data_IF_986563348300
#
_entry.id   IF_986563348300
#
_cell.length_a   1.000
_cell.length_b   1.000
_cell.length_c   1.000
_cell.angle_alpha   90.00
_cell.angle_beta   90.00
_cell.angle_gamma   90.00
#
_symmetry.space_group_name_H-M   'P 1'
#
loop_
_entity.id
_entity.type
_entity.pdbx_description
1 polymer ?
#
# COMPACT_ATOMS: atom_id res chain seq x y z
N UNK A 1 7.05 -16.22 -17.78
CA UNK A 1 6.40 -14.95 -17.69
C UNK A 1 6.80 -14.53 -16.45
N UNK A 2 7.33 -13.24 -16.79
CA UNK A 2 7.69 -12.47 -15.63
C UNK A 2 6.03 -12.42 -14.61
N UNK A 3 6.86 -12.87 -13.17
CA UNK A 3 5.41 -12.63 -11.96
C UNK A 3 5.66 -11.62 -11.90
N UNK A 4 4.43 -10.47 -11.72
CA UNK A 4 4.16 -9.42 -11.43
C UNK A 4 3.78 -9.17 -10.06
N UNK A 5 4.53 -8.26 -9.26
CA UNK A 5 4.58 -7.79 -8.06
C UNK A 5 3.97 -6.51 -7.44
N UNK A 6 2.90 -6.13 -6.89
CA UNK A 6 2.44 -4.64 -6.94
C UNK A 6 2.70 -4.20 -5.35
N UNK A 7 3.16 -3.52 -4.65
CA UNK A 7 3.37 -3.28 -3.58
C UNK A 7 2.85 -1.57 -3.35
N UNK A 8 1.78 -1.97 -2.74
CA UNK A 8 0.39 -0.95 -2.61
C UNK A 8 0.10 -0.54 -1.33
N UNK A 9 0.75 1.10 -1.24
CA UNK A 9 1.14 1.81 0.18
C UNK A 9 0.05 2.88 0.32
N UNK A 10 0.17 3.37 1.27
CA UNK A 10 -0.24 4.63 2.22
C UNK A 10 0.78 5.46 3.01
N UNK A 11 1.38 6.34 2.48
CA UNK A 11 2.46 7.11 3.88
C UNK A 11 2.30 8.60 3.67
N UNK A 12 2.02 9.08 4.76
CA UNK A 12 2.06 9.88 5.32
C UNK A 12 3.06 10.97 5.34
N UNK A 13 4.25 10.40 6.22
CA UNK A 13 5.76 10.57 6.63
C UNK A 13 6.58 10.19 6.60
N UNK A 14 6.04 8.94 4.87
CA UNK A 14 7.62 8.50 4.13
C UNK A 14 8.15 7.27 4.71
N UNK A 15 8.00 6.76 5.97
CA UNK A 15 8.16 6.05 6.60
C UNK A 15 7.74 4.37 5.83
N UNK A 16 6.38 4.15 5.59
CA UNK A 16 6.22 3.01 4.96
C UNK A 16 6.48 3.30 3.73
N UNK A 17 6.60 4.16 2.86
CA UNK A 17 7.28 4.56 1.52
C UNK A 17 8.74 4.22 1.60
N UNK A 18 9.77 4.49 2.31
CA UNK A 18 10.99 3.71 2.54
C UNK A 18 10.89 2.30 2.78
N UNK A 19 9.75 2.03 3.30
CA UNK A 19 9.77 0.24 3.36
C UNK A 19 9.60 -0.57 2.38
N UNK A 20 8.74 0.40 1.54
CA UNK A 20 7.88 -0.07 0.22
C UNK A 20 9.41 -0.61 -0.61
N UNK A 21 10.18 0.92 -0.82
CA UNK A 21 11.29 0.50 -1.68
C UNK A 21 12.41 -0.34 -1.39
N UNK A 22 12.68 -0.89 -0.07
CA UNK A 22 13.17 -1.90 0.32
C UNK A 22 12.58 -3.85 0.20
N UNK A 23 11.65 -3.58 0.25
CA UNK A 23 10.97 -4.23 -0.15
C UNK A 23 11.02 -4.20 -1.68
N UNK A 24 10.72 -3.54 -2.52
CA UNK A 24 10.77 -3.59 -3.65
C UNK A 24 11.69 -3.99 -4.28
N UNK A 25 13.23 -3.32 -3.68
CA UNK A 25 14.79 -3.93 -4.22
C UNK A 25 14.90 -5.49 -3.49
N UNK A 26 14.22 -5.82 -2.70
CA UNK A 26 14.44 -7.39 -2.23
C UNK A 26 13.74 -7.92 -3.51
N UNK A 27 12.58 -7.74 -3.84
CA UNK A 27 11.69 -8.52 -4.77
C UNK A 27 12.47 -8.63 -6.22
N UNK A 28 12.69 -7.40 -6.30
CA UNK A 28 13.28 -7.01 -7.32
C UNK A 28 14.70 -8.07 -7.85
N UNK A 29 14.82 -8.69 -6.62
CA UNK A 29 16.62 -9.13 -6.97
C UNK A 29 16.01 -11.30 -7.72
N UNK A 30 14.75 -10.76 -7.18
CA UNK A 30 14.36 -12.82 -7.83
C UNK A 30 14.37 -12.84 -9.54
N UNK A 31 15.04 -13.93 -10.10
CA UNK A 31 14.89 -13.32 -11.40
C UNK A 31 13.44 -13.83 -11.90
N UNK A 32 12.75 -13.60 -12.65
CA UNK A 32 11.68 -13.66 -13.61
C UNK A 32 10.47 -12.57 -12.33
N UNK A 33 10.97 -11.62 -11.55
CA UNK A 33 9.84 -10.90 -10.97
C UNK A 33 10.04 -9.53 -11.32
N UNK A 34 8.65 -8.81 -11.83
CA UNK A 34 8.68 -7.48 -12.03
C UNK A 34 7.89 -6.63 -10.88
N UNK A 35 8.60 -5.87 -9.85
CA UNK A 35 7.93 -4.75 -8.89
C UNK A 35 7.42 -3.93 -9.42
N UNK A 36 6.59 -3.04 -8.90
CA UNK A 36 6.22 -2.09 -9.53
C UNK A 36 5.01 -1.55 -7.97
N UNK A 37 5.96 -0.07 -7.85
CA UNK A 37 5.59 0.48 -6.65
C UNK A 37 4.22 1.57 -6.81
N UNK A 38 3.49 1.33 -6.01
CA UNK A 38 1.49 2.22 -6.29
C UNK A 38 1.26 3.06 -4.94
N UNK A 39 1.29 3.83 -5.34
CA UNK A 39 0.82 4.89 -3.79
C UNK A 39 -0.85 4.59 -3.87
N UNK A 40 -1.77 4.68 -2.61
CA UNK A 40 -3.06 5.09 -2.19
C UNK A 40 -3.48 6.48 -2.92
N UNK A 41 -4.35 6.70 -3.48
CA UNK A 41 -4.87 8.10 -3.66
C UNK A 41 -5.32 8.90 -1.68
N UNK A 42 -4.42 10.52 -1.67
CA UNK A 42 -4.90 11.06 0.01
C UNK A 42 -6.19 11.56 0.04
N UNK A 43 -6.70 11.48 0.66
CA UNK A 43 -8.19 11.64 1.02
C UNK A 43 -8.51 13.13 1.60
N UNK A 44 -6.81 13.18 2.55
CA UNK A 44 -7.37 14.55 3.08
C UNK A 44 -7.25 15.95 2.11
N UNK A 45 -7.89 16.92 2.88
CA UNK A 45 -7.42 18.23 1.82
C UNK A 45 -5.89 18.60 1.80
N UNK A 46 -5.44 19.48 0.89
CA UNK A 46 -4.05 19.80 0.51
C UNK A 46 -3.98 20.89 2.40
N UNK A 47 -4.87 22.16 2.65
CA UNK A 47 -5.08 22.41 3.58
C UNK A 47 -4.70 22.02 5.05
N UNK A 48 -5.23 20.73 5.37
CA UNK A 48 -5.18 19.32 6.51
C UNK A 48 -3.45 18.64 6.47
N UNK A 49 -3.32 18.62 5.05
CA UNK A 49 -1.54 18.24 5.20
C UNK A 49 -0.91 19.01 5.27
N UNK A 50 -1.28 20.45 4.84
CA UNK A 50 -0.48 21.20 5.05
C UNK A 50 0.13 21.70 6.64
N UNK A 51 -0.99 21.68 7.93
CA UNK A 51 -0.98 22.09 8.50
C UNK A 51 -0.54 20.97 9.48
N UNK A 52 -0.75 19.51 8.78
CA UNK A 52 -0.16 18.68 9.46
C UNK A 52 1.80 18.04 9.21
N UNK A 53 2.27 19.23 8.59
CA UNK A 53 3.36 19.44 7.92
C UNK A 53 4.02 18.04 7.50
N UNK A 54 3.12 17.59 7.00
CA UNK A 54 3.13 16.21 5.59
C UNK A 54 4.02 16.52 4.69
N UNK A 55 5.43 15.55 4.59
CA UNK A 55 6.25 15.55 3.30
C UNK A 55 5.25 15.60 1.86
N UNK A 56 6.02 16.18 0.86
CA UNK A 56 5.89 15.56 -0.54
C UNK A 56 5.65 14.50 -0.84
N UNK A 57 4.67 14.03 -1.39
CA UNK A 57 4.49 12.61 -2.02
C UNK A 57 5.67 11.49 -2.68
N UNK A 58 6.01 10.53 -2.90
CA UNK A 58 7.05 10.18 -3.70
C UNK A 58 6.59 10.10 -5.22
N UNK A 59 7.61 9.53 -5.69
CA UNK A 59 7.33 9.50 -7.54
C UNK A 59 6.71 8.72 -7.95
N UNK A 60 6.10 7.52 -7.05
CA UNK A 60 5.45 6.38 -7.65
C UNK A 60 4.28 6.46 -8.01
N UNK A 61 3.46 6.03 -8.83
CA UNK A 61 2.28 6.77 -9.38
C UNK A 61 1.05 6.19 -8.29
N UNK A 62 0.02 6.81 -8.45
CA UNK A 62 -1.32 6.45 -7.96
C UNK A 62 -1.85 5.44 -8.61
N UNK A 63 -2.10 4.63 -7.87
CA UNK A 63 -2.95 3.24 -8.15
C UNK A 63 -4.46 3.66 -8.48
N UNK A 64 -5.60 2.95 -9.30
CA UNK A 64 -7.16 2.84 -8.85
C UNK A 64 -7.37 1.69 -8.75
N UNK A 65 -8.59 1.15 -7.83
CA UNK A 65 -8.56 -0.49 -7.88
C UNK A 65 -8.54 -1.16 -8.89
N UNK A 66 -9.04 -1.09 -10.40
CA UNK A 66 -9.03 -2.00 -11.02
C UNK A 66 -7.82 -2.43 -11.64
N UNK A 67 -6.92 -1.67 -11.24
CA UNK A 67 -4.87 -1.69 -11.45
C UNK A 67 -4.75 -3.28 -10.56
N UNK A 68 -5.21 -3.27 -9.62
CA UNK A 68 -4.91 -4.25 -8.69
C UNK A 68 -5.27 -6.00 -9.29
N UNK A 69 -6.24 -6.08 -10.51
CA UNK A 69 -6.13 -7.42 -11.05
C UNK A 69 -4.95 -7.89 -11.91
N UNK A 70 -4.16 -6.83 -12.29
CA UNK A 70 -2.51 -6.77 -13.15
C UNK A 70 -1.45 -7.82 -12.37
N UNK A 71 -1.40 -7.56 -11.51
CA UNK A 71 -0.63 -8.40 -10.32
C UNK A 71 -0.48 -9.73 -9.87
N UNK A 72 0.13 -10.55 -9.96
CA UNK A 72 0.26 -11.81 -9.87
C UNK A 72 -0.08 -11.71 -8.56
N UNK A 73 0.93 -11.03 -7.58
CA UNK A 73 1.00 -10.86 -5.83
C UNK A 73 0.66 -9.62 -5.65
N UNK A 74 0.16 -9.47 -4.33
CA UNK A 74 0.31 -8.08 -3.59
C UNK A 74 0.60 -7.84 -2.30
N UNK A 75 1.75 -6.62 -1.93
CA UNK A 75 1.83 -5.94 -0.68
C UNK A 75 1.01 -4.98 -0.43
N UNK A 76 0.71 -4.87 0.76
CA UNK A 76 -0.28 -3.90 0.94
C UNK A 76 0.59 -3.35 2.16
N UNK A 77 0.82 -1.71 2.22
CA UNK A 77 1.87 -1.07 3.14
C UNK A 77 1.14 0.12 3.66
N UNK A 78 0.88 0.09 4.80
CA UNK A 78 0.01 1.36 5.76
C UNK A 78 0.29 2.09 7.28
N UNK A 79 0.52 2.87 7.27
CA UNK A 79 0.93 3.51 8.89
C UNK A 79 -0.35 2.73 9.46
N UNK A 80 0.29 2.42 10.99
CA UNK A 80 -1.31 2.07 11.98
C UNK A 80 -1.96 3.61 12.36
N UNK A 81 -3.27 3.45 12.61
CA UNK A 81 -4.32 4.35 13.01
C UNK A 81 -5.11 3.63 14.26
N UNK A 82 -4.47 3.64 15.05
CA UNK A 82 -5.13 3.16 16.42
C UNK A 82 -5.53 1.33 16.19
N UNK A 83 -3.94 0.50 15.91
CA UNK A 83 -4.17 -0.71 15.89
C UNK A 83 -5.25 -0.92 13.86
N UNK A 84 -5.28 -0.07 13.20
CA UNK A 84 -6.31 -0.25 12.38
C UNK A 84 -5.32 0.14 11.01
N UNK A 85 -5.63 0.10 9.61
CA UNK A 85 -5.23 0.87 8.65
C UNK A 85 -5.71 2.28 8.39
N UNK A 86 -4.65 3.18 8.12
CA UNK A 86 -5.34 4.70 7.67
C UNK A 86 -6.32 4.64 6.71
N UNK A 87 -7.42 5.42 7.30
CA UNK A 87 -8.38 5.68 6.45
C UNK A 87 -8.11 5.76 4.75
N UNK A 88 -7.22 6.05 4.66
CA UNK A 88 -7.01 6.43 3.44
C UNK A 88 -6.78 4.91 2.52
N UNK A 89 -6.04 4.54 2.22
CA UNK A 89 -6.10 2.76 2.40
C UNK A 89 -7.43 2.19 2.93
N UNK A 90 -7.95 2.38 3.69
CA UNK A 90 -9.27 1.76 4.19
C UNK A 90 -10.47 2.12 2.62
N UNK A 91 -10.69 3.05 2.31
CA UNK A 91 -10.99 4.23 1.24
C UNK A 91 -11.04 3.31 0.07
N UNK A 92 -9.48 3.27 -0.49
CA UNK A 92 -9.48 2.23 -1.56
C UNK A 92 -9.64 0.85 -0.98
N UNK A 93 -9.37 0.61 -0.20
CA UNK A 93 -10.18 -0.79 -0.56
C UNK A 93 -11.42 -1.27 -0.46
N UNK A 94 -12.76 -0.30 0.21
CA UNK A 94 -13.68 -0.25 0.13
C UNK A 94 -14.26 0.19 -1.60
N UNK A 95 -13.51 0.32 -2.38
CA UNK A 95 -13.35 1.56 -3.64
C UNK A 95 -13.19 -0.36 -4.74
N UNK A 96 -13.07 -1.46 -4.42
CA UNK A 96 -12.72 -2.47 -4.74
C UNK A 96 -13.72 -3.60 -4.97
N UNK A 97 -15.29 -3.20 -4.76
CA UNK A 97 -16.26 -4.08 -4.75
C UNK A 97 -16.58 -4.62 -6.25
N UNK A 98 -15.94 -3.82 -7.19
CA UNK A 98 -16.34 -4.34 -8.19
C UNK A 98 -15.63 -5.87 -8.44
N UNK A 99 -14.07 -5.59 -8.57
CA UNK A 99 -13.33 -6.72 -8.41
C UNK A 99 -13.70 -7.89 -7.31
N UNK A 100 -14.25 -7.39 -5.92
CA UNK A 100 -14.41 -8.74 -5.57
C UNK A 100 -15.67 -9.40 -5.66
N UNK A 101 -16.80 -8.64 -6.57
CA UNK A 101 -17.44 -9.51 -7.27
C UNK A 101 -17.38 -10.38 -8.42
N UNK A 102 -16.41 -9.97 -9.35
CA UNK A 102 -16.42 -10.93 -10.35
C UNK A 102 -14.69 -12.14 -9.76
N UNK A 103 -14.47 -11.71 -8.28
CA UNK A 103 -13.70 -12.59 -7.85
C UNK A 103 -11.92 -12.48 -8.71
N UNK A 104 -11.76 -11.28 -9.23
CA UNK A 104 -10.31 -10.70 -9.92
C UNK A 104 -9.18 -11.01 -9.10
N UNK A 105 -9.43 -10.57 -8.05
CA UNK A 105 -8.05 -10.90 -6.87
C UNK A 105 -7.79 -12.34 -5.97
N UNK A 106 -9.50 -13.63 -6.35
CA UNK A 106 -9.23 -14.28 -6.00
C UNK A 106 -8.10 -15.31 -6.11
N UNK A 107 -7.14 -15.99 -5.52
CA UNK A 107 -5.81 -17.07 -5.49
C UNK A 107 -4.89 -15.90 -5.62
N UNK A 108 -4.42 -14.75 -5.95
CA UNK A 108 -3.29 -14.02 -5.99
C UNK A 108 -2.91 -13.87 -4.56
N UNK A 109 -1.35 -14.45 -4.51
CA UNK A 109 -1.06 -14.30 -2.74
C UNK A 109 -0.63 -12.79 -2.33
N UNK A 110 -1.46 -12.32 -1.10
CA UNK A 110 -1.32 -11.19 -0.53
C UNK A 110 -0.46 -11.35 0.48
N UNK A 111 0.46 -9.82 0.97
CA UNK A 111 0.80 -9.99 2.46
C UNK A 111 0.86 -8.20 3.01
N UNK A 112 0.64 -8.16 4.24
CA UNK A 112 1.38 -6.98 4.57
C UNK A 112 2.12 -6.72 5.31
N UNK A 113 2.57 -5.22 5.36
CA UNK A 113 3.31 -4.56 5.95
C UNK A 113 3.11 -3.38 6.81
N UNK A 114 3.59 -2.67 8.03
CA UNK A 114 2.97 -1.62 8.42
C UNK A 114 4.34 -0.57 9.08
N UNK A 115 3.98 0.49 9.99
CA UNK A 115 4.58 1.45 10.62
C UNK A 115 3.95 1.61 12.05
N UNK A 116 4.34 1.79 13.04
CA UNK A 116 3.82 1.71 14.36
C UNK A 116 4.87 2.87 14.87
N UNK A 117 4.19 4.01 15.84
CA UNK A 117 4.82 4.90 16.70
C UNK A 117 5.57 4.33 17.65
N UNK A 118 5.09 3.18 18.45
CA UNK A 118 5.76 2.36 19.35
C UNK A 118 5.48 0.84 19.54
N UNK A 119 6.32 0.24 20.89
CA UNK A 119 6.65 -1.29 20.21
C UNK A 119 5.26 -2.46 20.55
N UNK A 120 4.12 -1.70 21.39
CA UNK A 120 2.95 -2.56 21.49
C UNK A 120 1.96 -2.04 20.81
N UNK A 121 2.19 -0.55 19.65
CA UNK A 121 1.39 0.14 19.16
C UNK A 121 0.35 -0.11 17.91
N UNK A 122 -0.38 -1.42 18.02
CA UNK A 122 -0.46 -1.91 16.86
C UNK A 122 0.42 -3.21 15.93
N UNK A 123 1.67 -3.16 16.36
CA UNK A 123 2.37 -4.12 15.57
C UNK A 123 2.45 -5.36 15.18
N UNK A 124 0.90 -6.10 15.41
CA UNK A 124 0.35 -7.48 15.13
C UNK A 124 -1.09 -7.60 14.92
N UNK A 125 -1.71 -6.50 15.72
CA UNK A 125 -3.09 -5.75 15.30
C UNK A 125 -3.72 -5.27 13.94
N UNK A 126 -2.82 -4.35 13.57
CA UNK A 126 -2.64 -3.52 12.16
C UNK A 126 -3.30 -4.72 11.06
N UNK A 127 -4.64 -4.71 11.10
CA UNK A 127 -4.76 -5.21 9.19
C UNK A 127 -4.57 -4.51 7.67
#
# INVERSE_FOLDING_TARGET
MAAKIYVVYYSMYGHVAKLAEEIKKGASSIEGVEVKLWQVPETLPEEVLGKMGAPSKSDAPIITPDDLSEADGILFGFPTRFGMMAAQFKAFLDATGGLWRTQALAGKPAGIFYSTGSQGGGQETTP
#
